data_IF_290516802430
#
_entry.id   IF_290516802430
#
_cell.length_a   1.000
_cell.length_b   1.000
_cell.length_c   1.000
_cell.angle_alpha   90.00
_cell.angle_beta   90.00
_cell.angle_gamma   90.00
#
_symmetry.space_group_name_H-M   'P 1'
#
loop_
_entity.id
_entity.type
_entity.pdbx_description
1 polymer ?
#
# COMPACT_ATOMS: atom_id res chain seq x y z
N UNK A 1 -2.05 -20.45 -2.94
CA UNK A 1 -3.12 -20.72 -1.88
C UNK A 1 -3.72 -21.77 -1.81
N UNK A 2 -4.43 -22.77 -3.01
CA UNK A 2 -5.40 -23.30 -3.41
C UNK A 2 -5.29 -24.54 -2.72
N UNK A 3 -4.60 -25.15 -2.26
CA UNK A 3 -4.05 -26.25 -1.23
C UNK A 3 -4.83 -25.84 0.27
N UNK A 4 -4.40 -25.15 0.57
CA UNK A 4 -5.52 -24.14 1.77
C UNK A 4 -6.47 -23.81 1.75
N UNK A 5 -6.74 -23.62 0.83
CA UNK A 5 -8.10 -23.07 0.15
C UNK A 5 -9.38 -24.63 -0.07
N UNK A 6 -8.87 -25.33 -0.62
CA UNK A 6 -9.30 -26.58 -0.69
C UNK A 6 -9.36 -27.47 0.56
N UNK A 7 -8.55 -27.20 1.36
CA UNK A 7 -8.49 -28.04 2.67
C UNK A 7 -9.77 -27.09 3.72
N UNK A 8 -10.10 -25.73 3.38
CA UNK A 8 -11.04 -25.53 4.15
C UNK A 8 -12.58 -25.31 3.63
N UNK A 9 -12.34 -25.54 2.39
CA UNK A 9 -13.46 -25.92 1.79
C UNK A 9 -14.23 -27.17 2.29
N UNK A 10 -13.42 -28.02 3.15
CA UNK A 10 -13.60 -29.36 3.54
C UNK A 10 -14.16 -28.73 5.23
N UNK A 11 -13.84 -28.43 5.65
CA UNK A 11 -13.39 -28.12 7.14
C UNK A 11 -14.64 -27.08 7.48
N UNK A 12 -14.36 -26.34 6.97
CA UNK A 12 -15.27 -25.31 7.20
C UNK A 12 -15.75 -24.21 6.29
N UNK A 13 -17.14 -24.94 5.45
CA UNK A 13 -17.08 -24.37 3.97
C UNK A 13 -18.03 -23.06 4.30
N UNK A 14 -18.44 -22.37 5.24
CA UNK A 14 -18.85 -20.93 4.95
C UNK A 14 -17.51 -19.96 5.62
N UNK A 15 -16.56 -20.40 5.38
CA UNK A 15 -15.42 -19.67 5.14
C UNK A 15 -14.66 -19.16 4.01
N UNK A 16 -14.66 -17.72 3.94
CA UNK A 16 -14.00 -17.37 2.73
C UNK A 16 -12.46 -17.48 3.07
N UNK A 17 -11.93 -17.94 2.43
CA UNK A 17 -10.24 -17.98 2.01
C UNK A 17 -10.13 -16.79 0.78
N UNK A 18 -9.62 -15.67 1.07
CA UNK A 18 -9.01 -15.14 -0.17
C UNK A 18 -7.87 -15.70 -1.17
N UNK A 19 -7.79 -15.62 -2.20
CA UNK A 19 -6.58 -16.18 -3.07
C UNK A 19 -5.68 -14.71 -2.72
N UNK A 20 -4.66 -14.92 -2.76
CA UNK A 20 -3.69 -14.46 -2.59
C UNK A 20 -3.42 -13.46 -4.24
N UNK A 21 -4.03 -14.23 -5.34
CA UNK A 21 -3.90 -13.56 -6.46
C UNK A 21 -4.96 -12.61 -7.67
N UNK A 22 -5.72 -12.93 -6.15
CA UNK A 22 -7.09 -11.69 -6.06
C UNK A 22 -6.68 -10.58 -5.44
N UNK A 23 -5.78 -10.39 -4.69
CA UNK A 23 -5.48 -9.37 -3.83
C UNK A 23 -4.30 -8.24 -4.56
N UNK A 24 -4.06 -8.90 -5.50
CA UNK A 24 -3.02 -8.34 -6.97
C UNK A 24 -3.80 -7.16 -7.65
N UNK A 25 -3.92 -5.73 -7.55
CA UNK A 25 -4.13 -5.22 -9.30
C UNK A 25 -2.57 -4.81 -9.44
N UNK A 26 -2.90 -5.54 -11.10
CA UNK A 26 -2.04 -5.12 -12.09
C UNK A 26 -1.70 -4.63 -13.20
N UNK A 27 -3.46 -3.87 -12.76
CA UNK A 27 -3.52 -2.59 -14.05
C UNK A 27 -2.95 -1.80 -13.41
N UNK A 28 -2.81 -0.55 -14.66
CA UNK A 28 -2.11 0.38 -14.60
C UNK A 28 -2.51 1.25 -13.02
N UNK A 29 -2.26 2.19 -12.67
CA UNK A 29 -2.64 2.86 -11.16
C UNK A 29 -2.17 4.35 -11.58
N UNK A 30 -3.41 4.90 -11.50
CA UNK A 30 -2.98 6.74 -11.23
C UNK A 30 -1.89 7.17 -9.60
N UNK A 31 -1.12 7.69 -9.82
CA UNK A 31 -0.58 8.40 -8.71
C UNK A 31 -1.63 9.03 -7.59
N UNK A 32 -1.68 8.35 -6.33
CA UNK A 32 -2.73 8.80 -5.15
C UNK A 32 -2.48 10.49 -4.89
N UNK A 33 -1.73 10.79 -5.27
CA UNK A 33 -0.85 12.45 -4.90
C UNK A 33 -1.18 13.52 -6.50
N UNK A 34 -1.14 12.85 -6.94
CA UNK A 34 -1.89 13.72 -8.45
C UNK A 34 -2.88 13.45 -8.76
N UNK A 35 -3.61 12.02 -8.87
CA UNK A 35 -4.86 12.02 -8.60
C UNK A 35 -6.03 13.07 -7.46
N UNK A 36 -5.01 13.19 -6.51
CA UNK A 36 -6.02 14.04 -5.49
C UNK A 36 -5.95 15.70 -6.14
N UNK A 37 -4.46 16.12 -6.40
CA UNK A 37 -4.17 17.43 -7.42
C UNK A 37 -5.07 17.82 -8.29
N UNK A 38 -5.46 16.51 -8.70
CA UNK A 38 -6.98 16.83 -9.82
C UNK A 38 -7.79 17.22 -9.55
N UNK A 39 -7.74 16.84 -8.64
CA UNK A 39 -9.53 17.02 -7.94
C UNK A 39 -9.51 17.67 -6.36
N UNK A 40 -9.31 18.92 -6.85
CA UNK A 40 -9.19 19.90 -6.22
C UNK A 40 -8.70 19.70 -4.16
N UNK A 41 -7.32 19.19 -4.13
CA UNK A 41 -6.70 18.82 -2.98
C UNK A 41 -5.80 19.37 -3.21
N UNK A 42 -5.47 20.17 -1.74
CA UNK A 42 -3.71 20.31 -1.23
C UNK A 42 -3.61 19.60 -0.35
N UNK A 43 -2.46 19.04 -1.50
CA UNK A 43 -1.87 17.45 -0.99
C UNK A 43 -0.37 17.54 -0.68
N UNK A 44 -0.06 16.42 0.60
CA UNK A 44 1.41 16.13 0.88
C UNK A 44 1.99 15.36 0.59
N UNK A 45 3.13 14.66 0.04
CA UNK A 45 3.33 13.02 0.29
C UNK A 45 4.41 12.79 0.79
N UNK A 46 4.72 12.08 1.76
CA UNK A 46 5.75 11.71 2.15
C UNK A 46 6.39 10.08 2.03
N UNK A 47 7.22 9.80 1.34
CA UNK A 47 7.99 8.49 1.28
C UNK A 47 8.25 7.71 2.36
N UNK A 48 8.19 6.39 2.64
CA UNK A 48 8.71 6.32 3.75
C UNK A 48 10.01 6.56 4.00
N UNK A 49 10.85 6.14 2.95
CA UNK A 49 12.24 6.50 3.33
C UNK A 49 12.55 8.16 3.83
N UNK A 50 12.19 8.91 3.43
CA UNK A 50 11.89 10.21 3.74
C UNK A 50 11.31 10.08 5.58
N UNK A 51 10.22 9.67 5.95
CA UNK A 51 9.97 9.69 7.00
C UNK A 51 10.61 9.21 7.92
N UNK A 52 10.87 8.17 7.52
CA UNK A 52 12.34 7.06 8.45
C UNK A 52 13.16 7.98 8.94
N UNK A 53 14.09 8.72 7.92
CA UNK A 53 15.17 9.62 8.25
C UNK A 53 14.74 10.64 9.21
N UNK A 54 13.35 11.07 9.10
CA UNK A 54 12.94 12.03 10.18
C UNK A 54 13.36 11.56 11.33
N UNK A 55 13.08 10.66 12.07
CA UNK A 55 13.20 9.59 12.85
C UNK A 55 14.42 8.81 13.49
N UNK A 56 15.46 9.37 12.80
CA UNK A 56 16.77 8.37 12.29
C UNK A 56 16.73 7.05 12.54
N UNK A 57 15.30 6.43 11.64
CA UNK A 57 15.19 4.92 11.53
C UNK A 57 15.94 4.75 10.10
N UNK A 58 16.78 4.92 9.23
CA UNK A 58 17.51 4.95 7.76
C UNK A 58 17.87 3.33 8.22
N UNK A 59 16.98 2.73 6.89
CA UNK A 59 17.14 1.30 6.54
C UNK A 59 19.15 1.01 6.85
N UNK A 60 19.32 0.04 6.99
CA UNK A 60 21.19 -0.45 6.91
C UNK A 60 21.31 -0.32 5.46
N UNK A 61 22.32 0.01 4.90
CA UNK A 61 22.84 -0.17 3.51
C UNK A 61 22.82 -1.50 2.84
N UNK A 62 22.78 -2.33 3.52
CA UNK A 62 22.60 -4.05 3.21
C UNK A 62 20.64 -4.28 2.91
N UNK A 63 20.50 -3.47 3.37
CA UNK A 63 18.68 -3.63 3.03
C UNK A 63 18.02 -2.13 2.27
N UNK A 64 18.80 -1.30 2.22
CA UNK A 64 17.86 -0.40 1.49
C UNK A 64 17.22 -0.73 0.28
N UNK A 65 17.76 -1.51 -0.58
CA UNK A 65 16.06 -2.02 -1.74
C UNK A 65 15.15 -2.84 -1.28
N UNK A 66 15.29 -2.76 -0.26
CA UNK A 66 13.75 -4.10 0.78
C UNK A 66 13.42 -2.99 1.64
N UNK A 67 13.95 -1.59 1.67
CA UNK A 67 12.93 -0.62 2.52
C UNK A 67 11.69 -0.64 2.19
N UNK A 68 10.31 -0.25 3.08
CA UNK A 68 9.13 -0.15 2.53
C UNK A 68 9.25 1.27 1.21
N UNK A 69 8.17 0.85 0.24
CA UNK A 69 8.34 1.64 -0.77
C UNK A 69 6.75 2.44 -0.76
N UNK A 70 6.40 2.63 0.17
CA UNK A 70 4.69 3.25 0.60
C UNK A 70 4.92 4.45 0.58
N UNK A 71 3.99 5.34 0.05
CA UNK A 71 3.92 6.62 0.14
C UNK A 71 2.99 7.20 1.37
N UNK A 72 3.15 8.14 2.08
CA UNK A 72 2.03 8.69 3.38
C UNK A 72 1.67 9.78 2.93
N UNK A 73 0.44 9.90 2.15
CA UNK A 73 -0.10 10.93 1.74
C UNK A 73 -1.21 11.22 2.64
N UNK A 74 -1.25 12.91 2.60
CA UNK A 74 -1.92 13.41 3.33
C UNK A 74 -3.03 14.71 2.60
N UNK A 75 -3.85 15.17 2.84
CA UNK A 75 -4.71 16.00 1.70
C UNK A 75 -5.41 17.01 2.36
N UNK A 76 -5.73 17.71 2.17
CA UNK A 76 -6.89 18.99 2.67
C UNK A 76 -7.89 19.40 1.48
N UNK A 77 -8.78 19.96 1.85
CA UNK A 77 -9.18 20.32 0.55
C UNK A 77 -9.16 21.88 0.25
N UNK A 78 -8.47 22.13 -1.32
CA UNK A 78 -8.58 23.55 -1.20
C UNK A 78 -9.48 24.93 -0.96
N UNK A 79 -9.67 25.52 -0.73
CA UNK A 79 -10.97 26.09 -0.99
C UNK A 79 -12.14 26.05 0.48
N UNK A 80 -11.81 25.36 1.35
CA UNK A 80 -12.02 25.61 2.85
C UNK A 80 -11.57 26.96 3.26
#
# INVERSE_FOLDING_TARGET
MDRVRALMAKIDPQREVPSTDELWYFEERDDVGDWLRRHGWEVTVTPSAQLMAGYDRNPPKEVQDSAPQNLFVSAVRAGE
#
